data_IF_376295720926
#
_entry.id   IF_376295720926
#
_cell.length_a   1.000
_cell.length_b   1.000
_cell.length_c   1.000
_cell.angle_alpha   90.00
_cell.angle_beta   90.00
_cell.angle_gamma   90.00
#
_symmetry.space_group_name_H-M   'P 1'
#
loop_
_entity.id
_entity.type
_entity.pdbx_description
1 polymer ?
#
# COMPACT_ATOMS: atom_id res chain seq x y z
N UNK A 1 -14.02 6.38 -10.52
CA UNK A 1 -14.99 6.06 -9.55
C UNK A 1 -16.26 6.58 -9.36
N UNK A 2 -16.76 5.67 -8.80
CA UNK A 2 -18.21 6.59 -8.53
C UNK A 2 -18.54 7.18 -7.45
N UNK A 3 -19.43 8.10 -7.19
CA UNK A 3 -19.51 8.83 -6.38
C UNK A 3 -20.38 7.95 -4.83
N UNK A 4 -20.80 7.14 -4.88
CA UNK A 4 -21.08 6.16 -3.62
C UNK A 4 -19.67 5.42 -3.08
N UNK A 5 -18.58 5.55 -3.63
CA UNK A 5 -17.51 5.20 -3.11
C UNK A 5 -16.72 5.47 -1.50
N UNK A 6 -16.86 5.03 -0.75
CA UNK A 6 -16.43 5.41 0.63
C UNK A 6 -14.85 4.93 0.55
N UNK A 7 -13.85 5.88 0.31
CA UNK A 7 -12.77 5.66 0.29
C UNK A 7 -11.72 5.48 1.28
N UNK A 8 -12.38 5.87 2.88
CA UNK A 8 -12.29 5.86 4.54
C UNK A 8 -12.21 4.16 4.51
N UNK A 9 -13.42 3.70 4.36
CA UNK A 9 -13.37 2.09 4.69
C UNK A 9 -13.10 1.82 3.54
N UNK A 10 -12.48 1.65 2.28
CA UNK A 10 -11.73 0.89 1.88
C UNK A 10 -10.14 0.92 2.28
N UNK A 11 -9.46 2.28 2.86
CA UNK A 11 -8.64 2.45 3.16
C UNK A 11 -8.57 1.04 4.54
N UNK A 12 -9.24 1.26 5.37
CA UNK A 12 -9.42 0.65 6.42
C UNK A 12 -9.56 -1.62 5.93
N UNK A 13 -10.38 -1.56 5.30
CA UNK A 13 -10.18 -2.94 4.46
C UNK A 13 -8.64 -3.11 3.86
N UNK A 14 -8.36 -2.47 3.27
CA UNK A 14 -6.73 -2.48 2.48
C UNK A 14 -5.28 -2.31 3.60
N UNK A 15 -5.61 -2.42 4.99
CA UNK A 15 -4.96 -2.41 5.88
C UNK A 15 -3.80 -3.19 5.72
N UNK A 16 -2.69 -2.89 5.54
CA UNK A 16 -1.06 -3.26 5.01
C UNK A 16 -1.10 -3.94 4.06
N UNK A 17 -2.28 -3.43 3.54
CA UNK A 17 -1.72 -3.67 1.51
C UNK A 17 -0.33 -3.18 1.05
N UNK A 18 0.41 -3.24 -0.07
CA UNK A 18 1.44 -2.54 -0.50
C UNK A 18 1.03 -2.07 -1.70
N UNK A 19 1.44 -1.17 -2.24
CA UNK A 19 1.68 -0.32 -3.48
C UNK A 19 0.73 -0.82 -4.53
N UNK A 20 1.09 -2.33 -4.60
CA UNK A 20 1.22 -3.52 -5.89
C UNK A 20 0.33 -4.09 -5.76
N UNK A 21 -0.48 -4.23 -4.21
CA UNK A 21 -1.51 -5.30 -4.12
C UNK A 21 -2.63 -4.41 -3.79
N UNK A 22 -2.74 -2.61 -3.89
CA UNK A 22 -3.79 -1.91 -4.15
C UNK A 22 -3.65 -1.48 -5.71
N UNK A 23 -2.69 -2.02 -6.24
CA UNK A 23 -2.66 -1.93 -7.95
C UNK A 23 -3.56 -3.12 -8.11
N UNK A 24 -3.12 -4.28 -8.10
CA UNK A 24 -3.85 -5.32 -8.37
C UNK A 24 -5.50 -5.36 -8.15
N UNK A 25 -5.29 -5.21 -6.86
CA UNK A 25 -7.27 -4.91 -6.43
C UNK A 25 -7.91 -3.65 -7.71
N UNK A 26 -7.49 -2.58 -7.71
CA UNK A 26 -7.85 -1.67 -8.37
C UNK A 26 -8.35 -2.06 -9.68
N UNK A 27 -7.18 -2.99 -10.14
CA UNK A 27 -7.33 -3.90 -11.96
C UNK A 27 -8.24 -4.77 -11.90
N UNK A 28 -8.31 -5.64 -11.01
CA UNK A 28 -9.49 -6.69 -10.51
C UNK A 28 -11.11 -5.63 -10.89
N UNK A 29 -10.72 -4.77 -9.69
CA UNK A 29 -12.19 -4.14 -9.87
C UNK A 29 -12.94 -3.26 -11.09
N UNK A 30 -11.70 -2.58 -11.99
CA UNK A 30 -11.56 -2.65 -13.48
C UNK A 30 -12.15 -3.19 -14.26
N UNK A 31 -11.74 -4.78 -14.02
CA UNK A 31 -12.37 -5.73 -14.92
C UNK A 31 -13.65 -6.09 -14.37
N UNK A 32 -13.84 -6.04 -13.34
CA UNK A 32 -15.19 -6.35 -13.32
C UNK A 32 -16.32 -5.88 -13.22
N UNK A 33 -16.00 -4.64 -13.51
CA UNK A 33 -17.01 -3.26 -13.63
C UNK A 33 -17.58 -3.39 -15.17
N UNK A 34 -16.09 -3.39 -16.20
CA UNK A 34 -15.99 -3.99 -17.78
C UNK A 34 -17.08 -4.83 -17.80
N UNK A 35 -16.87 -6.09 -16.82
CA UNK A 35 -18.09 -7.00 -17.05
C UNK A 35 -19.57 -6.61 -16.64
N UNK A 36 -19.81 -6.37 -15.68
CA UNK A 36 -20.92 -5.69 -15.21
C UNK A 36 -21.55 -5.04 -16.25
N UNK A 37 -20.64 -3.45 -17.38
CA UNK A 37 -20.94 -3.09 -18.36
C UNK A 37 -21.31 -4.08 -19.47
N UNK A 38 -20.48 -5.13 -19.39
CA UNK A 38 -21.36 -6.18 -20.75
C UNK A 38 -22.87 -7.14 -20.40
N UNK A 39 -22.92 -7.49 -19.29
CA UNK A 39 -23.50 -8.50 -19.16
C UNK A 39 -24.76 -7.63 -18.66
N UNK A 40 -24.92 -5.85 -18.93
CA UNK A 40 -26.25 -5.02 -18.63
C UNK A 40 -26.10 -4.76 -20.39
N UNK A 41 -25.55 -5.38 -21.01
CA UNK A 41 -26.07 -5.19 -22.51
C UNK A 41 -25.56 -4.30 -23.52
N UNK A 42 -24.31 -3.98 -22.99
CA UNK A 42 -23.54 -3.14 -23.73
C UNK A 42 -23.39 -3.29 -25.18
N UNK A 43 -23.67 -2.07 -25.85
CA UNK A 43 -24.29 -2.83 -27.78
C UNK A 43 -22.59 -1.69 -28.04
N UNK A 44 -21.69 -1.37 -27.14
CA UNK A 44 -20.64 -1.21 -28.23
C UNK A 44 -20.35 0.98 -28.38
N UNK A 45 -21.80 0.97 -28.74
CA UNK A 45 -22.12 2.61 -29.11
C UNK A 45 -22.81 3.27 -28.57
N UNK A 46 -23.35 3.16 -27.27
CA UNK A 46 -24.02 3.80 -26.41
C UNK A 46 -23.17 4.85 -25.25
N UNK A 47 -21.66 4.47 -25.51
CA UNK A 47 -20.51 5.53 -24.94
C UNK A 47 -20.52 5.36 -23.50
N UNK A 48 -20.85 4.16 -22.59
CA UNK A 48 -21.32 4.06 -21.32
C UNK A 48 -19.70 3.98 -21.30
N UNK A 49 -18.99 4.55 -20.17
CA UNK A 49 -17.91 4.03 -20.18
C UNK A 49 -17.95 3.73 -18.77
N UNK A 50 -17.30 2.37 -18.27
CA UNK A 50 -17.30 1.47 -16.98
C UNK A 50 -16.98 2.23 -15.63
N UNK A 51 -17.84 2.21 -14.95
CA UNK A 51 -17.38 3.24 -13.40
C UNK A 51 -17.06 1.80 -12.12
N UNK A 52 -16.15 1.87 -11.57
CA UNK A 52 -16.26 1.10 -10.55
C UNK A 52 -17.53 1.82 -9.22
N UNK A 53 -18.14 1.00 -8.75
CA UNK A 53 -19.05 1.50 -7.90
C UNK A 53 -18.29 0.75 -6.43
N UNK A 54 -19.20 1.19 -5.54
CA UNK A 54 -18.74 1.17 -3.83
C UNK A 54 -19.10 -0.31 -3.47
N UNK A 55 -19.93 -0.95 -4.40
CA UNK A 55 -20.40 -2.07 -4.02
C UNK A 55 -19.28 -2.90 -4.81
N UNK A 56 -18.83 -2.75 -5.76
CA UNK A 56 -18.29 -3.71 -6.61
C UNK A 56 -16.43 -3.51 -6.03
N UNK A 57 -16.20 -2.31 -5.54
CA UNK A 57 -15.04 -2.05 -5.51
C UNK A 57 -14.42 -2.93 -3.76
N UNK A 58 -15.81 -2.64 -2.94
CA UNK A 58 -16.13 -3.58 -1.76
C UNK A 58 -16.19 -5.15 -1.40
N UNK A 59 -16.35 -5.61 -2.49
CA UNK A 59 -17.11 -7.16 -3.24
C UNK A 59 -15.51 -7.64 -3.23
N UNK A 60 -14.87 -6.71 -4.40
CA UNK A 60 -13.14 -7.11 -4.71
C UNK A 60 -12.29 -6.94 -3.21
N UNK A 61 -12.80 -5.84 -2.74
CA UNK A 61 -11.68 -5.55 -1.41
C UNK A 61 -11.29 -6.93 -0.31
N UNK A 62 -12.94 -7.15 -0.14
CA UNK A 62 -12.96 -8.31 1.21
C UNK A 62 -12.36 -9.99 0.46
N UNK A 63 -12.15 -10.19 -0.95
CA UNK A 63 -11.76 -11.22 -1.31
C UNK A 63 -9.48 -10.77 -1.85
N UNK A 64 -9.69 -9.80 -1.67
CA UNK A 64 -8.25 -9.72 -1.67
C UNK A 64 -7.52 -10.05 -0.51
N UNK A 65 -5.78 -10.28 -0.34
CA UNK A 65 -5.15 -10.80 0.61
C UNK A 65 -3.99 -9.78 0.01
N UNK A 66 -3.16 -9.47 1.26
CA UNK A 66 -1.83 -8.70 1.03
C UNK A 66 -0.54 -9.68 0.74
N UNK A 67 0.05 -9.31 -0.27
CA UNK A 67 1.17 -10.16 -0.69
C UNK A 67 2.15 -10.19 0.13
N UNK A 68 2.38 -8.75 1.07
CA UNK A 68 3.52 -9.10 1.78
C UNK A 68 2.53 -9.52 3.41
N UNK A 69 3.51 -11.06 3.36
CA UNK A 69 3.25 -11.60 5.12
C UNK A 69 3.67 -10.68 5.82
N UNK A 70 2.91 -11.01 7.23
CA UNK A 70 3.48 -10.23 8.41
C UNK A 70 5.02 -10.91 9.19
N UNK A 71 5.07 -11.80 8.85
CA UNK A 71 6.89 -12.18 9.15
C UNK A 71 7.79 -11.34 8.53
N UNK A 72 7.03 -10.96 7.13
CA UNK A 72 8.19 -10.38 5.99
C UNK A 72 8.34 -9.03 6.59
N UNK A 73 7.32 -8.39 6.90
CA UNK A 73 6.98 -6.68 7.64
C UNK A 73 7.74 -6.91 8.88
N UNK A 74 7.90 -7.89 9.55
CA UNK A 74 8.36 -8.19 10.81
C UNK A 74 10.22 -8.36 10.70
N UNK A 75 10.55 -8.89 9.48
CA UNK A 75 11.66 -8.89 9.58
C UNK A 75 12.23 -7.68 8.18
N UNK A 76 11.60 -7.20 7.65
CA UNK A 76 11.81 -6.07 7.35
C UNK A 76 12.36 -4.61 8.38
N UNK A 77 11.15 -4.51 9.09
CA UNK A 77 11.45 -4.15 10.17
C UNK A 77 12.19 -4.31 11.58
N UNK A 78 12.85 -4.94 11.78
CA UNK A 78 13.93 -5.69 12.06
C UNK A 78 15.89 -5.26 11.93
N UNK A 79 15.06 -5.54 10.31
CA UNK A 79 16.42 -4.76 9.41
C UNK A 79 16.78 -3.30 9.75
N UNK A 80 15.29 -2.49 9.34
CA UNK A 80 15.60 -1.35 9.59
C UNK A 80 15.98 -0.78 10.72
N UNK A 81 15.19 -1.43 12.05
CA UNK A 81 15.77 -0.75 13.59
C UNK A 81 17.39 -0.94 13.77
N UNK A 82 17.64 -2.20 12.91
CA UNK A 82 19.14 -2.64 13.30
C UNK A 82 19.91 -1.64 12.62
N UNK A 83 19.67 -1.12 11.40
CA UNK A 83 20.32 -0.16 10.58
C UNK A 83 20.31 1.65 11.01
N UNK A 84 19.10 1.78 11.68
CA UNK A 84 19.04 3.24 12.34
C UNK A 84 19.94 3.05 13.99
N UNK A 85 19.86 2.26 14.82
CA UNK A 85 20.91 2.04 15.51
C UNK A 85 22.42 1.84 15.46
N UNK A 86 22.64 1.12 14.37
CA UNK A 86 24.00 1.38 14.03
C UNK A 86 24.69 2.86 13.21
N UNK A 87 23.67 3.62 12.58
CA UNK A 87 23.90 4.90 12.53
C UNK A 87 23.93 5.90 13.69
N UNK A 88 22.90 5.31 14.29
CA UNK A 88 22.92 6.56 16.18
C UNK A 88 24.35 5.75 16.44
N UNK A 89 24.97 4.78 16.64
CA UNK A 89 26.07 4.32 17.25
C UNK A 89 26.84 4.95 16.80
N UNK A 90 27.30 5.26 15.32
CA UNK A 90 28.46 5.86 14.40
C UNK A 90 28.45 6.95 14.76
N UNK A 91 27.17 8.17 14.96
CA UNK A 91 26.81 9.45 15.16
C UNK A 91 27.35 9.67 16.82
N UNK A 92 27.27 8.78 17.76
CA UNK A 92 28.06 9.17 19.01
C UNK A 92 29.22 8.88 18.99
N UNK A 93 29.40 7.82 18.65
CA UNK A 93 31.36 7.38 18.18
C UNK A 93 32.26 8.49 17.56
N UNK A 94 31.62 9.43 16.49
CA UNK A 94 32.18 10.49 15.96
C UNK A 94 31.89 11.94 16.86
N UNK A 95 30.90 11.26 17.72
CA UNK A 95 31.31 13.02 18.62
C UNK A 95 32.31 13.27 19.79
N UNK A 96 32.12 11.34 20.26
CA UNK A 96 33.45 11.03 21.60
C UNK A 96 34.54 11.04 21.22
N UNK A 97 35.03 10.68 19.65
CA UNK A 97 36.47 11.01 19.28
C UNK A 97 37.09 12.14 18.51
N UNK A 98 35.63 13.32 18.62
CA UNK A 98 35.96 14.96 18.92
C UNK A 98 36.73 15.73 19.83
N UNK A 99 35.55 15.02 21.20
CA UNK A 99 35.46 15.42 22.01
C UNK A 99 37.32 15.18 22.89
N UNK A 100 38.29 13.82 22.38
CA UNK A 100 39.25 14.00 22.87
C UNK A 100 40.46 14.63 22.23
N UNK A 101 39.78 15.00 21.12
CA UNK A 101 41.36 15.94 20.35
C UNK A 101 41.31 16.91 21.08
N UNK A 102 40.66 17.71 21.91
CA UNK A 102 40.63 19.00 22.15
C UNK A 102 41.35 19.42 23.72
N UNK A 103 42.22 18.29 24.46
CA UNK A 103 42.93 18.06 25.63
C UNK A 103 44.34 18.10 25.64
N UNK A 104 45.01 18.03 24.51
CA UNK A 104 46.75 18.14 24.60
C UNK A 104 47.14 19.46 24.30
N UNK A 105 47.22 20.02 25.51
CA UNK A 105 47.88 21.41 25.26
C UNK A 105 48.42 22.03 26.71
#
# INVERSE_FOLDING_TARGET
>A
LADDVDLEMIARMTDGFSGADLQALLSDAQLAAVQELLDNGYDGKSGKSPVITGDLLRSVASKAKPSVSESEKQRLYAIYNQFLDSKRSAGAQARDAKGKRATLA
#
